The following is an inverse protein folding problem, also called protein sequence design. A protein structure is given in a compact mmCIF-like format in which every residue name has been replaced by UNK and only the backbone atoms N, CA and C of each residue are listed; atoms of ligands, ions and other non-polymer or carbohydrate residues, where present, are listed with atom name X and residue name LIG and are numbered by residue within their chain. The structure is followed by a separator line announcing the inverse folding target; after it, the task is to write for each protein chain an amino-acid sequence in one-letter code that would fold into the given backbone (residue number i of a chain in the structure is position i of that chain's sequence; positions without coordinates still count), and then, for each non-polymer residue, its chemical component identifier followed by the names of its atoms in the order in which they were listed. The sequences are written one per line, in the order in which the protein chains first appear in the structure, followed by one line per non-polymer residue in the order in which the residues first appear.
data_IF_781073453541
#
_entry.id   IF_781073453541
#
_cell.length_a   1.000
_cell.length_b   1.000
_cell.length_c   1.000
_cell.angle_alpha   90.00
_cell.angle_beta   90.00
_cell.angle_gamma   90.00
#
_symmetry.space_group_name_H-M   'P 1'
#
loop_
_entity.id
_entity.type
_entity.pdbx_description
1 polymer ?
#
# COMPACT_ATOMS: atom_id res chain seq x y z
N UNK A 1 -27.39 5.26 -8.36
CA UNK A 1 -26.55 4.95 -7.11
C UNK A 1 -25.96 3.50 -7.54
N UNK A 2 -26.33 2.62 -8.24
CA UNK A 2 -26.02 1.22 -8.68
C UNK A 2 -24.66 1.13 -9.70
N UNK A 3 -24.27 2.05 -10.12
CA UNK A 3 -23.04 2.51 -11.11
C UNK A 3 -22.16 2.50 -10.01
N UNK A 4 -22.12 3.19 -8.77
CA UNK A 4 -21.24 3.81 -8.02
C UNK A 4 -20.90 2.52 -7.04
N UNK A 5 -21.48 1.77 -6.68
CA UNK A 5 -21.34 0.49 -5.82
C UNK A 5 -20.77 -0.63 -7.14
N UNK A 6 -21.00 -0.40 -7.99
CA UNK A 6 -20.79 -1.37 -8.52
C UNK A 6 -19.01 -1.13 -9.39
N UNK A 7 -19.08 -0.09 -9.65
CA UNK A 7 -17.56 0.83 -9.68
C UNK A 7 -16.76 1.20 -8.57
N UNK A 8 -16.97 0.56 -7.33
CA UNK A 8 -16.50 0.47 -5.98
C UNK A 8 -15.96 -1.11 -5.96
N UNK A 9 -16.77 -2.46 -5.83
CA UNK A 9 -16.75 -3.21 -6.01
C UNK A 9 -15.89 -4.37 -6.77
N UNK A 10 -15.60 -3.72 -8.38
CA UNK A 10 -15.23 -3.73 -9.31
C UNK A 10 -13.53 -3.64 -8.72
N UNK A 11 -13.45 -2.13 -8.62
CA UNK A 11 -12.12 -2.01 -8.25
C UNK A 11 -11.81 -2.09 -6.67
N UNK A 12 -12.44 -2.65 -6.03
CA UNK A 12 -11.94 -3.46 -4.64
C UNK A 12 -11.49 -4.55 -4.41
N UNK A 13 -12.40 -5.34 -5.63
CA UNK A 13 -12.16 -6.98 -5.87
C UNK A 13 -10.53 -6.78 -6.78
N UNK A 14 -10.81 -6.15 -7.45
CA UNK A 14 -9.26 -6.03 -8.25
C UNK A 14 -7.84 -5.64 -7.06
N UNK A 15 -8.43 -4.86 -6.07
CA UNK A 15 -7.06 -4.60 -4.97
C UNK A 15 -7.20 -5.59 -4.81
N UNK A 16 -7.84 -6.56 -3.91
CA UNK A 16 -7.71 -7.78 -3.24
C UNK A 16 -6.89 -8.63 -3.71
N UNK A 17 -7.62 -8.99 -5.41
CA UNK A 17 -7.01 -9.98 -6.48
C UNK A 17 -5.60 -9.66 -6.20
N UNK A 18 -5.02 -8.54 -6.91
CA UNK A 18 -3.88 -8.07 -7.12
C UNK A 18 -3.10 -7.75 -5.86
N UNK A 19 -3.68 -7.63 -4.70
CA UNK A 19 -2.66 -8.16 -3.72
C UNK A 19 -2.51 -9.79 -3.10
N UNK A 20 -3.21 -10.51 -3.00
CA UNK A 20 -3.25 -11.73 -3.23
C UNK A 20 -2.22 -11.93 -3.70
N UNK A 21 -2.43 -11.68 -5.13
CA UNK A 21 -1.28 -12.18 -6.16
C UNK A 21 -0.06 -11.52 -5.85
N UNK A 22 0.00 -10.34 -5.18
CA UNK A 22 1.62 -10.20 -5.00
C UNK A 22 1.94 -11.00 -3.83
N UNK A 23 1.06 -11.46 -2.87
CA UNK A 23 1.47 -12.53 -1.79
C UNK A 23 1.97 -13.68 -2.51
N UNK A 24 1.18 -14.48 -3.29
CA UNK A 24 1.28 -15.75 -3.98
C UNK A 24 2.56 -14.97 -4.74
N UNK A 25 2.80 -14.35 -4.99
CA UNK A 25 4.49 -14.23 -6.09
C UNK A 25 5.37 -13.97 -5.47
N UNK A 26 5.55 -13.44 -3.73
CA UNK A 26 6.33 -13.74 -3.02
C UNK A 26 6.66 -14.76 -2.90
N UNK A 27 5.97 -15.85 -2.38
CA UNK A 27 6.58 -17.26 -2.40
C UNK A 27 6.95 -17.99 -3.87
N UNK A 28 7.04 -17.32 -4.93
CA UNK A 28 7.55 -18.11 -5.98
C UNK A 28 8.92 -17.77 -6.67
N UNK A 29 9.48 -17.19 -5.24
CA UNK A 29 11.02 -16.90 -5.54
C UNK A 29 12.22 -15.67 -5.35
N UNK A 30 13.24 -15.77 -4.95
CA UNK A 30 14.09 -14.18 -4.91
C UNK A 30 14.30 -13.71 -6.11
N UNK A 31 13.26 -13.32 -7.08
CA UNK A 31 13.75 -12.71 -8.23
C UNK A 31 13.83 -11.33 -7.67
N UNK A 32 15.24 -10.35 -8.03
CA UNK A 32 14.94 -8.72 -7.94
C UNK A 32 13.69 -7.83 -8.50
N UNK A 33 13.35 -8.49 -9.71
CA UNK A 33 12.29 -7.68 -10.68
C UNK A 33 11.11 -7.93 -9.78
N UNK A 34 10.58 -9.24 -8.99
CA UNK A 34 9.33 -9.39 -7.92
C UNK A 34 9.86 -8.90 -6.83
N UNK A 35 10.79 -8.99 -6.22
CA UNK A 35 10.91 -7.54 -5.22
C UNK A 35 10.57 -6.59 -5.45
N UNK A 36 10.62 -5.78 -6.08
CA UNK A 36 9.96 -4.15 -6.66
C UNK A 36 8.87 -4.27 -5.74
N UNK A 37 7.81 -5.26 -6.72
CA UNK A 37 6.43 -5.32 -6.64
C UNK A 37 5.76 -5.93 -5.50
N UNK A 38 6.33 -7.32 -5.01
CA UNK A 38 6.11 -7.99 -3.41
C UNK A 38 6.55 -7.10 -2.49
N UNK A 39 5.76 -7.21 -1.14
CA UNK A 39 6.87 -7.11 -0.21
C UNK A 39 8.02 -8.00 -0.03
N UNK A 40 9.45 -7.81 0.41
CA UNK A 40 10.31 -8.91 0.66
C UNK A 40 10.61 -9.07 2.32
N UNK A 41 10.53 -8.25 2.90
CA UNK A 41 10.34 -8.02 4.57
C UNK A 41 9.21 -7.90 5.02
N UNK A 42 9.41 -8.23 5.94
CA UNK A 42 8.13 -8.51 6.80
C UNK A 42 7.44 -6.95 7.93
N UNK A 43 8.50 -5.67 7.55
CA UNK A 43 8.90 -4.48 7.41
C UNK A 43 7.21 -3.99 7.62
N UNK A 44 7.05 -2.73 8.53
CA UNK A 44 5.96 -2.31 8.37
C UNK A 44 5.61 -1.13 6.49
N UNK A 45 7.21 -0.74 6.57
CA UNK A 45 7.32 0.29 4.66
C UNK A 45 6.90 -1.23 3.76
N UNK A 46 7.76 -1.92 3.49
CA UNK A 46 7.59 -3.49 2.56
C UNK A 46 5.81 -3.58 2.45
N UNK A 47 5.44 -3.82 3.80
CA UNK A 47 4.08 -4.62 3.68
C UNK A 47 2.90 -3.32 3.13
N UNK A 48 3.32 -1.69 3.39
CA UNK A 48 2.38 -0.53 2.88
C UNK A 48 2.56 -0.62 0.82
N UNK A 49 3.68 -1.24 0.38
CA UNK A 49 3.52 -1.97 -0.72
C UNK A 49 2.11 -2.89 -1.41
N UNK A 50 1.56 -3.23 -0.55
CA UNK A 50 -0.12 -4.39 -0.99
C UNK A 50 -0.90 -3.20 -0.91
N UNK A 51 -0.99 -2.01 -0.66
CA UNK A 51 -1.83 -1.28 -0.58
C UNK A 51 -1.46 -0.59 -1.70
N UNK A 52 -0.09 0.79 -1.79
CA UNK A 52 0.22 1.05 -3.65
C UNK A 52 -0.10 0.43 -4.79
N UNK A 53 0.75 -0.78 -4.69
CA UNK A 53 0.31 -1.18 -6.33
C UNK A 53 -0.95 -2.12 -6.51
N UNK A 54 -1.77 -2.46 -5.69
CA UNK A 54 -3.40 -2.60 -5.68
C UNK A 54 -3.87 -1.30 -5.92
N UNK A 55 -3.62 -0.46 -5.47
CA UNK A 55 -4.84 1.04 -5.44
C UNK A 55 -4.39 1.49 -6.64
N UNK A 56 -2.93 1.42 -7.38
CA UNK A 56 -2.37 1.91 -8.42
C UNK A 56 -3.35 1.20 -9.81
N UNK A 57 -3.16 -0.06 -9.69
CA UNK A 57 -3.75 -1.11 -9.99
C UNK A 57 -5.27 -0.39 -10.78
N UNK A 58 -5.99 -0.40 -9.77
CA UNK A 58 -7.16 -0.08 -9.22
C UNK A 58 -7.86 1.21 -9.99
N UNK A 59 -6.83 2.03 -9.87
CA UNK A 59 -6.91 3.66 -10.31
C UNK A 59 -6.93 3.63 -11.34
N UNK A 60 -5.90 3.27 -12.18
CA UNK A 60 -5.96 3.05 -13.57
C UNK A 60 -7.12 2.57 -14.71
N UNK A 61 -7.92 1.43 -13.91
CA UNK A 61 -8.78 0.96 -14.30
C UNK A 61 -10.16 1.70 -14.82
N UNK A 62 -10.32 2.37 -16.16
CA UNK A 62 -10.98 3.06 -16.78
C UNK A 62 -12.51 2.15 -16.91
N UNK A 63 -13.29 2.81 -15.61
CA UNK A 63 -14.70 2.70 -15.81
C UNK A 63 -15.43 3.37 -15.98
N UNK A 64 -16.86 3.25 -17.09
CA UNK A 64 -17.71 4.10 -17.91
C UNK A 64 -18.31 4.72 -16.55
N UNK A 65 -18.59 6.57 -16.64
CA UNK A 65 -18.90 7.29 -15.39
C UNK A 65 -17.74 6.58 -14.06
N UNK A 66 -16.93 6.25 -13.94
CA UNK A 66 -16.04 6.22 -12.63
C UNK A 66 -15.69 7.06 -12.06
N UNK A 67 -15.39 8.24 -12.62
CA UNK A 67 -14.58 9.44 -11.66
C UNK A 67 -13.37 9.28 -12.45
N UNK A 68 -12.85 10.49 -12.16
CA UNK A 68 -11.48 10.76 -12.84
C UNK A 68 -9.91 9.80 -12.40
N UNK A 69 -9.34 9.90 -13.02
CA UNK A 69 -7.79 8.96 -11.99
C UNK A 69 -7.56 9.89 -10.89
N UNK A 70 -7.45 11.27 -11.57
CA UNK A 70 -6.95 12.56 -10.44
C UNK A 70 -7.33 12.66 -9.11
N UNK A 71 -8.97 11.96 -8.85
CA UNK A 71 -9.92 11.93 -7.92
C UNK A 71 -9.38 10.91 -6.32
N UNK A 72 -8.12 9.78 -7.58
CA UNK A 72 -7.51 8.40 -6.70
C UNK A 72 -5.95 9.01 -6.28
N UNK A 73 -5.31 9.80 -6.92
CA UNK A 73 -4.12 10.21 -6.93
C UNK A 73 -4.07 10.59 -5.38
N UNK A 74 -4.50 11.24 -4.34
CA UNK A 74 -4.39 11.39 -2.89
C UNK A 74 -4.17 10.09 -2.23
N UNK A 75 -5.07 9.31 -2.80
CA UNK A 75 -5.33 8.45 -1.92
C UNK A 75 -4.01 7.05 -2.07
N UNK A 76 -3.25 7.18 -3.50
CA UNK A 76 -2.11 6.37 -3.88
C UNK A 76 -0.78 6.43 -3.21
N UNK A 77 -1.39 7.92 -2.23
CA UNK A 77 0.23 8.50 -0.95
C UNK A 77 -0.14 8.08 -0.11
N UNK A 78 -1.43 8.76 0.81
CA UNK A 78 -2.06 8.67 1.49
C UNK A 78 -1.81 7.66 2.24
N UNK A 79 -2.93 6.84 1.96
CA UNK A 79 -3.06 5.10 1.93
C UNK A 79 -2.16 5.00 2.46
N UNK A 80 -1.13 4.54 1.32
CA UNK A 80 0.36 3.41 1.84
C UNK A 80 0.99 4.03 3.17
N UNK A 81 1.49 5.24 2.88
CA UNK A 81 1.69 6.02 4.52
C UNK A 81 1.24 6.27 5.37
N UNK A 82 -0.61 6.13 5.76
CA UNK A 82 -1.10 5.87 6.70
C UNK A 82 -1.09 4.26 7.24
N UNK A 83 -0.84 3.12 6.36
CA UNK A 83 -0.69 1.82 6.22
C UNK A 83 0.59 1.47 7.23
N UNK A 84 1.80 2.24 6.51
CA UNK A 84 3.17 2.50 7.08
C UNK A 84 3.17 2.53 8.92
N UNK A 85 2.31 3.39 8.75
CA UNK A 85 2.33 4.02 10.60
C UNK A 85 1.35 3.24 11.29
N UNK A 86 0.16 2.57 10.90
CA UNK A 86 -0.58 1.90 11.78
C UNK A 86 -0.01 0.24 11.76
N UNK A 87 0.45 -0.05 10.49
CA UNK A 87 1.60 -1.14 10.46
C UNK A 87 2.66 -1.38 11.47
N UNK A 88 3.35 -0.34 11.66
CA UNK A 88 4.27 -0.24 12.59
C UNK A 88 4.14 0.28 13.95
N UNK A 89 2.88 0.84 14.40
CA UNK A 89 1.96 1.04 15.66
C UNK A 89 1.30 -0.48 16.03
N UNK A 90 1.18 -1.66 14.93
CA UNK A 90 1.17 -2.75 15.30
C UNK A 90 2.28 -3.10 15.56
N UNK A 91 2.95 -3.46 15.26
CA UNK A 91 4.78 -3.99 15.95
C UNK A 91 4.33 -3.68 17.54
N UNK A 92 3.93 -2.87 17.59
CA UNK A 92 4.53 -2.26 19.67
C UNK A 92 3.33 -3.78 20.09
N UNK A 93 2.00 -4.37 19.26
CA UNK A 93 1.60 -5.11 20.04
C UNK A 93 1.98 -6.42 19.44
N UNK A 94 2.13 -6.77 18.89
CA UNK A 94 2.76 -7.87 17.90
C UNK A 94 1.46 -8.90 17.78
N UNK A 95 0.59 -8.55 16.74
CA UNK A 95 -0.66 -8.95 16.55
C UNK A 95 -0.02 -10.06 15.50
N UNK A 96 -1.13 -11.07 15.55
CA UNK A 96 -0.74 -12.28 14.35
C UNK A 96 -1.02 -11.86 13.16
N UNK A 97 -0.39 -12.37 12.52
CA UNK A 97 -0.67 -12.30 10.97
C UNK A 97 -1.94 -11.86 10.04
N UNK A 98 -3.17 -12.16 10.84
CA UNK A 98 -4.48 -11.58 10.37
C UNK A 98 -4.74 -10.17 10.70
N UNK A 99 -4.46 -9.68 11.27
CA UNK A 99 -4.36 -8.50 11.93
C UNK A 99 -3.67 -7.54 10.88
N UNK A 100 -2.62 -7.66 10.07
CA UNK A 100 -2.09 -6.90 8.93
C UNK A 100 -3.05 -6.44 7.16
N UNK A 101 -3.57 -8.19 7.72
CA UNK A 101 -4.51 -8.71 6.93
C UNK A 101 -5.80 -7.86 6.23
N UNK A 102 -6.48 -7.66 7.77
CA UNK A 102 -7.09 -7.03 8.42
C UNK A 102 -7.24 -5.62 8.22
N UNK A 103 -6.41 -4.92 8.72
CA UNK A 103 -5.70 -3.54 8.21
C UNK A 103 -5.70 -3.03 7.27
N UNK A 104 -5.01 -4.18 5.66
CA UNK A 104 -5.24 -4.12 4.60
C UNK A 104 -6.36 -3.63 4.04
N UNK A 105 -7.35 -4.70 4.42
CA UNK A 105 -8.59 -4.50 3.60
C UNK A 105 -9.37 -3.40 3.70
N UNK A 106 -9.16 -3.49 4.91
CA UNK A 106 -10.14 -2.52 5.65
C UNK A 106 -9.45 -0.62 4.58
N UNK A 107 -8.05 -0.43 4.81
CA UNK A 107 -7.67 0.76 4.72
C UNK A 107 -7.90 0.57 3.03
N UNK A 108 -8.21 -0.44 2.21
CA UNK A 108 -8.17 -0.57 0.87
C UNK A 108 -9.55 -0.06 0.31
N UNK A 109 -10.48 -0.56 1.45
CA UNK A 109 -11.94 -0.25 1.34
C UNK A 109 -12.11 1.21 1.50
N UNK A 110 -11.39 1.73 2.35
CA UNK A 110 -11.72 3.43 3.00
C UNK A 110 -10.95 4.08 2.03
N UNK A 111 -9.87 3.82 1.33
CA UNK A 111 -9.24 4.69 0.06
C UNK A 111 -10.44 4.46 -0.81
N UNK A 112 -10.78 3.64 -1.66
CA UNK A 112 -11.29 3.66 -2.77
C UNK A 112 -13.04 4.10 -2.06
N UNK A 113 -13.60 4.21 -0.99
CA UNK A 113 -14.96 4.61 -0.30
C UNK A 113 -14.48 6.44 -0.16
N UNK A 114 -13.07 6.65 0.06
CA UNK A 114 -13.15 8.16 0.01
C UNK A 114 -13.16 8.99 -1.33
N UNK A 115 -12.09 8.18 -1.66
CA UNK A 115 -11.93 8.58 -3.16
C UNK A 115 -12.88 8.77 -4.45
N UNK A 116 -14.01 7.60 -3.90
CA UNK A 116 -15.45 8.36 -4.70
C UNK A 116 -16.21 9.05 -4.39
N UNK A 117 -16.01 9.62 -3.09
CA UNK A 117 -16.92 10.80 -2.46
C UNK A 117 -16.36 11.82 -2.97
N UNK A 118 -14.91 12.14 -3.48
CA UNK A 118 -14.12 13.14 -4.46
C UNK A 118 -13.44 13.73 -2.90
N UNK A 119 -13.39 13.27 -1.62
CA UNK A 119 -12.47 13.51 -0.86
C UNK A 119 -11.07 13.90 -1.22
N UNK A 120 -10.48 15.13 -1.46
CA UNK A 120 -9.13 16.15 -1.91
C UNK A 120 -8.78 15.92 -2.90
N UNK A 121 -10.01 15.68 -4.26
CA UNK A 121 -10.27 15.45 -5.49
C UNK A 121 -9.94 17.10 -6.18
N UNK A 122 -10.19 18.44 -5.27
CA UNK A 122 -10.10 20.15 -5.68
C UNK A 122 -8.96 20.36 -5.33
N UNK A 123 -7.84 19.29 -4.69
CA UNK A 123 -6.89 20.02 -4.64
C UNK A 123 -5.61 19.93 -6.72
N UNK A 124 -4.59 20.45 -6.21
CA UNK A 124 -3.31 20.54 -7.47
C UNK A 124 -3.11 19.37 -7.79
N UNK A 125 -3.84 18.75 -8.95
CA UNK A 125 -3.61 17.64 -9.55
C UNK A 125 -2.02 17.34 -10.08
N UNK A 126 -1.12 18.59 -9.87
CA UNK A 126 -0.12 18.04 -10.39
C UNK A 126 0.60 17.67 -9.24
N UNK A 127 0.66 18.08 -7.95
CA UNK A 127 1.05 18.00 -6.73
C UNK A 127 0.66 16.70 -6.12
N UNK A 128 -0.35 16.01 -6.53
CA UNK A 128 -0.47 14.60 -6.10
C UNK A 128 0.17 13.53 -7.50
N UNK A 129 -0.07 13.95 -8.43
CA UNK A 129 0.87 13.61 -9.33
C UNK A 129 2.44 12.71 -8.92
N UNK A 130 3.01 14.06 -8.62
CA UNK A 130 4.41 14.22 -8.53
C UNK A 130 4.50 13.05 -7.33
N UNK A 131 3.97 13.33 -6.05
CA UNK A 131 4.02 12.52 -4.60
C UNK A 131 3.47 11.39 -5.11
N UNK A 132 2.57 10.86 -5.85
CA UNK A 132 2.26 9.35 -6.50
C UNK A 132 3.40 8.73 -7.08
N UNK A 133 4.25 9.46 -7.80
CA UNK A 133 5.37 8.86 -8.57
C UNK A 133 6.60 8.97 -7.55
N UNK A 134 6.63 10.09 -6.55
CA UNK A 134 7.65 9.84 -5.75
C UNK A 134 7.95 8.40 -4.52
N UNK A 135 6.24 8.85 -4.83
CA UNK A 135 6.14 7.08 -3.15
C UNK A 135 6.41 5.83 -4.21
N UNK A 136 6.38 5.25 -5.62
CA UNK A 136 6.66 4.39 -6.42
C UNK A 136 7.86 4.53 -6.46
N UNK A 137 8.69 6.01 -6.47
CA UNK A 137 10.02 5.63 -6.55
C UNK A 137 10.74 5.02 -4.92
N UNK A 138 10.13 5.59 -4.13
CA UNK A 138 10.66 5.24 -2.90
C UNK A 138 10.76 4.04 -2.35
N UNK A 139 9.10 3.27 -2.71
CA UNK A 139 9.15 1.94 -2.52
C UNK A 139 10.12 1.54 -3.58
N UNK A 140 10.50 1.67 -4.96
CA UNK A 140 11.75 0.56 -5.87
C UNK A 140 12.95 0.95 -4.63
N UNK A 141 13.22 2.05 -4.55
CA UNK A 141 14.48 2.50 -3.83
C UNK A 141 14.25 1.46 -2.94
N UNK A 142 13.98 2.06 -1.35
CA UNK A 142 14.14 1.83 -0.55
C UNK A 142 14.16 0.11 0.10
N UNK A 143 13.55 -0.69 -0.99
CA UNK A 143 12.97 -1.92 -0.56
C UNK A 143 15.18 -2.63 -1.24
N UNK A 144 15.88 -1.64 -2.16
CA UNK A 144 17.39 -2.48 -2.42
C UNK A 144 18.17 -1.74 -1.33
N UNK A 145 17.93 -0.48 -0.44
CA UNK A 145 18.30 0.16 0.35
C UNK A 145 17.81 0.91 1.62
N UNK A 146 16.89 -0.04 2.21
CA UNK A 146 16.47 -0.09 3.43
C UNK A 146 17.36 0.58 4.62
N UNK A 147 16.35 1.51 5.35
CA UNK A 147 17.26 2.27 6.17
C UNK A 147 17.41 0.96 7.44
N UNK A 148 18.36 1.29 8.27
CA UNK A 148 18.37 0.45 9.45
C UNK A 148 17.19 1.12 10.57
N UNK A 149 16.90 1.91 10.39
CA UNK A 149 15.89 2.46 11.40
C UNK A 149 14.30 2.53 11.58
N UNK A 150 13.65 2.63 12.55
CA UNK A 150 11.85 2.68 12.39
C UNK A 150 11.20 1.69 11.48
N UNK A 151 10.04 2.93 10.85
CA UNK A 151 9.20 1.66 10.22
C UNK A 151 10.33 0.49 8.70
N UNK A 152 11.06 0.65 8.90
CA UNK A 152 11.83 -0.46 7.64
C UNK A 152 12.06 -1.41 8.66
N UNK A 153 12.35 -1.71 9.47
CA UNK A 153 13.25 -2.73 10.29
C UNK A 153 12.10 -3.62 10.09
N UNK A 154 12.55 -5.36 9.99
CA UNK A 154 12.24 -6.44 9.84
C UNK A 154 11.86 -7.19 11.47
N UNK A 155 10.37 -6.84 11.86
CA UNK A 155 10.57 -7.33 13.04
C UNK A 155 10.34 -8.37 13.94
N UNK A 156 10.77 -9.24 12.53
CA UNK A 156 11.02 -10.96 12.45
C UNK A 156 12.83 -10.83 12.32
N UNK A 157 13.55 -9.80 12.27
CA UNK A 157 14.76 -10.08 12.15
C UNK A 157 15.31 -9.79 13.38
N UNK A 158 16.22 -10.48 14.24
CA UNK A 158 16.84 -11.27 15.48
C UNK A 158 17.77 -10.12 15.77
N UNK A 159 18.52 -9.58 14.58
CA UNK A 159 19.49 -8.77 15.03
C UNK A 159 19.11 -7.32 14.54
N UNK A 160 18.04 -6.97 14.30
CA UNK A 160 17.70 -5.82 14.27
C UNK A 160 16.81 -5.11 15.55
N UNK A 161 16.43 -6.22 16.40
CA UNK A 161 16.34 -6.30 17.96
C UNK A 161 17.23 -5.86 19.12
N UNK A 162 18.47 -6.37 18.85
CA UNK A 162 19.56 -6.29 19.53
C UNK A 162 19.78 -4.69 20.20
N UNK A 163 19.85 -4.33 21.13
CA UNK A 163 19.66 -3.24 21.86
C UNK A 163 20.92 -2.73 21.46
N UNK A 164 21.41 -1.42 21.56
CA UNK A 164 22.64 -0.77 22.27
C UNK A 164 23.60 -1.44 23.22
N UNK A 165 24.83 -1.97 23.33
CA UNK A 165 24.74 -2.10 24.52
C UNK A 165 25.21 -1.16 25.63
N UNK A 166 24.89 -0.81 26.74
CA UNK A 166 24.89 0.65 27.35
C UNK A 166 26.53 0.06 28.62
#
# INVERSE_FOLDING_TARGET
MKNRFAHFSIRFLTVLLAGLFLLLLRSVGSNPVFAVLTPRFASPWELGKLLFWPLLLAAVIPLRDGGKFSERLPWLTLTPLAAVLIFWALTAVRPGPGAYLLAWIVLSAMALALAQRGILSKGDRSVWMVLAVAMGILFIMLTFLPPAFGPFLDPTDVAAMATIPC
#
